data_IF_488624827466
#
_entry.id   IF_488624827466
#
_cell.length_a   1.000
_cell.length_b   1.000
_cell.length_c   1.000
_cell.angle_alpha   90.00
_cell.angle_beta   90.00
_cell.angle_gamma   90.00
#
_symmetry.space_group_name_H-M   'P 1'
#
loop_
_entity.id
_entity.type
_entity.pdbx_description
1 polymer ?
#
# COMPACT_ATOMS: atom_id res chain seq x y z
N UNK A 1 7.54 3.74 4.09
CA UNK A 1 6.96 2.47 4.88
C UNK A 1 7.59 1.68 4.40
N UNK A 2 7.96 0.59 4.89
CA UNK A 2 8.47 -1.08 4.45
C UNK A 2 7.29 -1.97 4.81
N UNK A 3 6.38 -1.83 4.37
CA UNK A 3 5.14 -2.41 4.08
C UNK A 3 4.94 -3.93 4.75
N UNK A 4 5.83 -5.09 4.26
CA UNK A 4 5.99 -6.21 4.78
C UNK A 4 6.45 -6.49 6.22
N UNK A 5 7.26 -5.76 6.53
CA UNK A 5 8.04 -6.06 7.82
C UNK A 5 6.72 -5.44 9.00
N UNK A 6 6.31 -4.18 8.43
CA UNK A 6 5.34 -3.49 9.22
C UNK A 6 3.81 -4.37 9.08
N UNK A 7 3.23 -4.77 8.41
CA UNK A 7 2.22 -5.89 8.45
C UNK A 7 2.62 -7.27 9.27
N UNK A 8 3.73 -7.45 9.04
CA UNK A 8 4.19 -9.00 9.83
C UNK A 8 4.02 -8.73 11.17
N UNK A 9 5.13 -7.42 11.85
CA UNK A 9 5.14 -7.26 13.39
C UNK A 9 3.77 -6.52 14.08
N UNK A 10 3.14 -5.85 13.31
CA UNK A 10 2.18 -5.08 13.99
C UNK A 10 0.29 -5.73 13.46
N UNK A 11 0.41 -6.14 12.07
CA UNK A 11 -1.08 -6.50 11.45
C UNK A 11 -1.66 -5.55 11.19
N UNK A 12 -2.92 -5.39 10.52
CA UNK A 12 -3.95 -4.48 10.33
C UNK A 12 -4.33 -4.11 11.61
N UNK A 13 -4.18 -4.05 12.35
CA UNK A 13 -5.12 -3.36 13.50
C UNK A 13 -3.66 -2.18 14.14
N UNK A 14 -2.40 -2.82 13.84
CA UNK A 14 -0.70 -2.10 14.07
C UNK A 14 -0.98 -1.11 13.72
N UNK A 15 -0.89 -1.05 11.73
CA UNK A 15 -1.19 -0.27 10.38
C UNK A 15 -2.02 0.77 11.16
N UNK A 16 -3.30 0.47 11.31
CA UNK A 16 -4.03 1.66 11.83
C UNK A 16 -3.57 2.37 13.17
N UNK A 17 -3.53 1.73 13.97
CA UNK A 17 -2.93 2.49 15.22
C UNK A 17 -1.64 3.07 14.85
N UNK A 18 -1.10 3.20 13.94
CA UNK A 18 0.16 3.90 13.59
C UNK A 18 -0.09 5.36 13.22
N UNK A 19 -1.64 5.22 12.63
CA UNK A 19 -2.35 6.61 11.93
C UNK A 19 -3.19 7.33 12.89
N UNK A 20 -3.59 6.60 14.22
CA UNK A 20 -4.63 7.41 14.99
C UNK A 20 -4.35 8.63 15.22
N UNK A 21 -3.12 8.93 15.38
CA UNK A 21 -2.57 10.01 15.77
C UNK A 21 -3.09 11.70 15.43
N UNK A 22 -3.22 11.18 13.45
CA UNK A 22 -3.39 11.63 12.25
C UNK A 22 -4.78 12.20 12.04
N UNK A 23 -4.60 13.77 11.70
CA UNK A 23 -6.32 13.53 11.12
C UNK A 23 -5.97 12.85 9.47
N UNK A 24 -5.02 12.81 8.86
CA UNK A 24 -5.00 12.87 7.32
C UNK A 24 -4.37 11.20 7.38
N UNK A 25 -5.42 10.35 6.93
CA UNK A 25 -5.42 8.81 6.52
C UNK A 25 -4.86 9.10 5.09
N UNK A 26 -4.83 9.71 4.24
CA UNK A 26 -4.25 9.83 2.80
C UNK A 26 -3.29 8.92 2.42
N UNK A 27 -3.27 7.97 1.83
CA UNK A 27 -2.23 6.89 1.26
C UNK A 27 -2.19 6.42 -0.34
N UNK A 28 -1.14 6.22 -0.63
CA UNK A 28 -0.98 5.72 -2.19
C UNK A 28 -0.69 3.71 -1.76
N UNK A 29 -0.88 3.22 -2.78
CA UNK A 29 -0.39 1.88 -3.17
C UNK A 29 0.39 2.48 -4.33
N UNK A 30 1.45 2.06 -4.80
CA UNK A 30 2.79 2.33 -6.19
C UNK A 30 3.29 0.98 -6.22
N UNK A 31 3.33 0.46 -7.73
CA UNK A 31 3.41 0.00 -8.40
C UNK A 31 4.67 0.26 -9.33
N UNK A 32 6.51 -0.21 -9.07
CA UNK A 32 7.19 -0.05 -10.23
C UNK A 32 7.67 -0.85 -10.51
N UNK A 33 7.94 -0.99 -11.69
CA UNK A 33 8.65 -1.94 -12.77
C UNK A 33 9.81 -1.33 -13.64
N UNK A 34 10.69 -1.67 -13.58
CA UNK A 34 12.23 -1.48 -13.86
C UNK A 34 13.00 -2.61 -15.10
N UNK A 35 12.92 -1.99 -16.43
CA UNK A 35 13.50 -2.50 -17.49
C UNK A 35 14.41 -1.97 -18.32
N UNK A 36 15.50 -3.21 -17.93
CA UNK A 36 17.05 -3.10 -18.97
C UNK A 36 16.81 -4.34 -20.35
N UNK A 37 16.86 -3.62 -20.80
CA UNK A 37 17.02 -4.35 -22.20
C UNK A 37 18.47 -5.14 -22.80
N UNK A 38 19.31 -4.45 -21.90
CA UNK A 38 20.79 -5.67 -21.61
C UNK A 38 22.05 -5.22 -20.62
N UNK A 39 22.95 -5.53 -20.61
CA UNK A 39 23.70 -5.62 -19.44
C UNK A 39 24.36 -3.98 -20.03
N UNK A 40 24.46 -2.77 -18.76
CA UNK A 40 25.07 -1.34 -18.82
C UNK A 40 23.71 -0.78 -19.59
N UNK A 41 22.55 -1.31 -19.82
CA UNK A 41 21.65 -0.56 -20.06
C UNK A 41 21.00 0.34 -18.91
N UNK A 42 20.65 1.66 -19.15
CA UNK A 42 19.74 1.88 -17.98
C UNK A 42 18.37 1.42 -17.97
N UNK A 43 17.99 1.32 -16.75
CA UNK A 43 16.62 0.47 -16.71
C UNK A 43 15.40 1.76 -16.68
N UNK A 44 14.43 1.06 -17.96
CA UNK A 44 13.12 2.23 -17.98
C UNK A 44 12.71 1.84 -16.91
N UNK A 45 11.72 2.96 -16.31
CA UNK A 45 10.89 2.82 -15.15
C UNK A 45 9.25 2.88 -15.32
N UNK A 46 8.63 2.27 -15.07
CA UNK A 46 7.08 1.99 -14.95
C UNK A 46 6.48 2.57 -13.41
N UNK A 47 5.63 3.47 -13.49
CA UNK A 47 5.31 3.38 -12.33
C UNK A 47 3.81 3.95 -12.10
N UNK A 48 2.80 2.69 -11.60
CA UNK A 48 1.98 2.75 -11.45
C UNK A 48 1.37 3.62 -9.97
N UNK A 49 0.50 4.68 -9.55
CA UNK A 49 0.07 4.81 -8.29
C UNK A 49 -1.28 5.11 -8.24
N UNK A 50 -1.88 4.24 -7.06
CA UNK A 50 -3.41 4.49 -6.79
C UNK A 50 -3.43 5.33 -5.51
N UNK A 51 -4.33 6.67 -5.18
CA UNK A 51 -4.32 7.46 -4.25
C UNK A 51 -5.62 6.87 -3.44
N UNK A 52 -5.64 6.92 -2.44
CA UNK A 52 -6.54 6.12 -1.16
C UNK A 52 -6.81 6.83 0.24
N UNK A 53 -7.62 6.49 0.99
CA UNK A 53 -7.42 6.40 2.34
C UNK A 53 -6.83 5.20 2.96
N UNK A 54 -6.50 5.05 4.29
CA UNK A 54 -6.13 3.54 4.90
C UNK A 54 -7.35 4.16 6.24
N UNK A 55 -8.04 2.11 6.31
CA UNK A 55 -9.26 2.13 6.90
C UNK A 55 -9.63 1.05 7.82
N UNK A 56 -10.06 1.11 9.13
CA UNK A 56 -10.20 -0.31 9.87
C UNK A 56 -10.45 -1.18 8.67
N UNK A 57 -9.89 -2.25 9.15
CA UNK A 57 -9.42 -3.54 8.40
C UNK A 57 -11.00 -4.12 8.04
N UNK A 58 -11.47 -4.51 6.65
CA UNK A 58 -12.43 -5.26 5.95
C UNK A 58 -12.53 -6.05 5.10
N UNK A 59 -12.86 -7.56 4.92
CA UNK A 59 -12.99 -8.45 4.13
C UNK A 59 -12.00 -9.45 4.94
N UNK A 60 -11.46 -10.64 3.65
CA UNK A 60 -10.54 -11.54 4.37
C UNK A 60 -9.44 -10.79 4.73
N UNK A 61 -8.32 -11.05 5.08
CA UNK A 61 -7.25 -10.96 6.00
C UNK A 61 -5.59 -11.72 5.49
N UNK A 62 -6.15 -12.51 4.35
CA UNK A 62 -5.54 -13.60 3.30
C UNK A 62 -4.71 -12.63 2.46
N UNK A 63 -5.31 -11.61 2.15
CA UNK A 63 -4.15 -10.95 0.70
C UNK A 63 -3.80 -9.71 1.89
N UNK A 64 -2.25 -10.00 2.22
CA UNK A 64 -1.28 -8.50 2.45
C UNK A 64 -1.97 -7.32 3.15
N UNK A 65 -1.73 -6.26 2.81
CA UNK A 65 -2.47 -5.22 3.40
C UNK A 65 -4.34 -4.74 2.73
N UNK A 66 -4.61 -5.14 1.75
CA UNK A 66 -5.54 -4.63 1.17
C UNK A 66 -6.90 -4.66 2.09
N UNK A 67 -6.83 -5.04 3.10
CA UNK A 67 -7.72 -5.08 3.96
C UNK A 67 -8.24 -3.46 4.71
N UNK A 68 -7.39 -2.72 4.77
CA UNK A 68 -6.71 -1.49 5.32
C UNK A 68 -6.95 -0.19 4.40
N UNK A 69 -7.04 -0.87 3.10
CA UNK A 69 -7.02 0.23 1.81
C UNK A 69 -8.25 -0.04 1.01
N UNK A 70 -8.53 1.58 1.23
CA UNK A 70 -10.10 1.79 0.16
C UNK A 70 -9.69 2.89 -0.90
N UNK A 71 -10.06 2.37 -2.07
CA UNK A 71 -9.90 3.09 -3.39
C UNK A 71 -10.81 4.25 -3.52
N UNK A 72 -10.47 5.24 -3.69
CA UNK A 72 -10.83 6.09 -4.03
C UNK A 72 -11.76 5.88 -5.61
N UNK A 73 -13.25 6.38 -5.20
CA UNK A 73 -13.97 6.04 -6.47
C UNK A 73 -14.69 4.42 -5.93
N UNK A 74 -14.40 3.87 -5.06
CA UNK A 74 -14.83 2.78 -4.60
C UNK A 74 -14.83 2.83 -2.71
N UNK A 75 -16.18 1.96 -2.46
CA UNK A 75 -16.41 2.03 -1.24
C UNK A 75 -15.87 0.30 -0.68
N UNK A 76 -15.65 -0.74 -1.00
CA UNK A 76 -15.02 -1.62 -1.13
C UNK A 76 -13.23 -1.44 -0.49
N UNK A 77 -12.77 -2.11 0.19
CA UNK A 77 -11.23 -2.50 0.63
C UNK A 77 -11.18 -3.69 -0.25
#
# INVERSE_FOLDING_TARGET
MNRKWFLEKIGHEGLNNLLKAYEDKLAFAMCIFSLALGPGEEPITFVGKTTRKIMPARGPNDFGWDPVFQPDGFEQT
#
